data_IF_864685239131
#
_entry.id   IF_864685239131
#
_cell.length_a   1.000
_cell.length_b   1.000
_cell.length_c   1.000
_cell.angle_alpha   90.00
_cell.angle_beta   90.00
_cell.angle_gamma   90.00
#
_symmetry.space_group_name_H-M   'P 1'
#
loop_
_entity.id
_entity.type
_entity.pdbx_description
1 polymer ?
#
# COMPACT_ATOMS: atom_id res chain seq x y z
N UNK A 1 7.29 -21.36 -6.84
CA UNK A 1 7.54 -22.25 -5.84
C UNK A 1 8.11 -20.86 -5.12
N UNK A 2 7.09 -20.59 -3.93
CA UNK A 2 6.84 -19.48 -3.00
C UNK A 2 6.33 -18.38 -2.67
N UNK A 3 4.98 -18.16 -3.48
CA UNK A 3 4.36 -17.08 -3.61
C UNK A 3 3.44 -15.98 -2.62
N UNK A 4 4.14 -17.32 -1.74
CA UNK A 4 2.91 -17.23 0.19
C UNK A 4 3.62 -16.23 1.01
N UNK A 5 5.32 -16.60 0.58
CA UNK A 5 6.21 -15.88 2.01
C UNK A 5 6.00 -14.50 2.17
N UNK A 6 5.88 -13.83 1.01
CA UNK A 6 6.04 -11.83 1.14
C UNK A 6 4.03 -11.52 1.69
N UNK A 7 3.66 -12.38 1.35
CA UNK A 7 1.67 -11.38 1.69
C UNK A 7 1.99 -11.76 2.92
N UNK A 8 2.09 -12.14 3.86
CA UNK A 8 1.80 -11.58 5.50
C UNK A 8 2.75 -10.32 5.96
N UNK A 9 4.10 -10.57 5.59
CA UNK A 9 4.91 -9.45 5.83
C UNK A 9 4.77 -8.07 4.99
N UNK A 10 4.67 -7.69 3.83
CA UNK A 10 3.70 -6.57 2.79
C UNK A 10 2.51 -6.14 3.71
N UNK A 11 1.56 -6.71 4.02
CA UNK A 11 0.62 -6.26 4.51
C UNK A 11 0.82 -5.96 6.34
N UNK A 12 1.44 -6.62 6.64
CA UNK A 12 1.53 -6.49 8.16
C UNK A 12 2.46 -4.89 8.30
N UNK A 13 3.29 -4.99 6.88
CA UNK A 13 4.36 -3.97 7.33
C UNK A 13 3.36 -2.72 6.69
N UNK A 14 2.51 -3.21 5.49
CA UNK A 14 1.43 -1.29 5.39
C UNK A 14 0.74 -1.19 6.59
N UNK A 15 -0.32 -2.01 7.31
CA UNK A 15 -1.19 -2.29 8.06
C UNK A 15 -0.14 -1.30 9.40
N UNK A 16 0.44 -1.31 9.75
CA UNK A 16 1.52 -0.68 10.84
C UNK A 16 1.58 0.64 10.38
N UNK A 17 1.92 0.95 9.31
CA UNK A 17 2.51 2.43 8.85
C UNK A 17 1.30 2.92 8.50
N UNK A 18 0.40 2.32 7.91
CA UNK A 18 -1.22 3.23 7.76
C UNK A 18 -2.15 3.49 9.22
N UNK A 19 -2.20 2.40 9.78
CA UNK A 19 -3.26 2.43 10.62
C UNK A 19 -2.80 2.11 12.43
N UNK A 20 -1.25 2.18 12.74
CA UNK A 20 -1.10 2.19 13.71
C UNK A 20 0.04 3.42 14.17
N UNK A 21 0.90 3.94 12.83
CA UNK A 21 1.66 4.94 13.13
C UNK A 21 1.03 6.18 12.58
N UNK A 22 0.10 5.99 11.07
CA UNK A 22 -0.55 6.91 10.36
C UNK A 22 -1.81 7.20 11.04
N UNK A 23 -2.15 6.58 11.76
CA UNK A 23 -4.01 6.52 12.14
C UNK A 23 -5.04 7.47 11.00
N UNK A 24 -4.29 6.52 9.41
CA UNK A 24 -5.46 6.73 8.50
C UNK A 24 -6.73 6.46 8.89
N UNK A 25 -7.53 7.50 8.23
CA UNK A 25 -9.27 8.17 8.44
C UNK A 25 -9.90 7.98 7.20
N UNK A 26 -10.81 7.89 6.94
CA UNK A 26 -11.63 8.07 5.69
C UNK A 26 -11.71 9.79 5.52
N UNK A 27 -11.57 9.75 3.98
CA UNK A 27 -11.12 10.93 3.54
C UNK A 27 -10.02 11.35 3.27
N UNK A 28 -8.86 10.41 4.33
CA UNK A 28 -7.69 11.22 4.11
C UNK A 28 -7.03 11.12 2.48
N UNK A 29 -6.01 11.31 2.57
CA UNK A 29 -5.13 11.38 1.10
C UNK A 29 -3.54 10.70 1.29
N UNK A 30 -3.38 9.48 1.13
CA UNK A 30 -1.96 8.59 1.35
C UNK A 30 -1.59 8.99 -0.60
N UNK A 31 -0.13 9.26 0.46
CA UNK A 31 1.06 9.25 -1.12
C UNK A 31 1.92 8.17 -0.89
N UNK A 32 1.91 6.70 -1.64
CA UNK A 32 2.64 6.11 -1.91
C UNK A 32 3.24 5.48 -2.72
N UNK A 33 4.62 5.71 -2.07
CA UNK A 33 5.54 5.16 -3.24
C UNK A 33 5.89 4.07 -3.31
N UNK A 34 6.62 3.59 -4.44
CA UNK A 34 6.79 2.42 -5.03
C UNK A 34 5.50 1.75 -5.26
N UNK A 35 4.21 1.96 -5.78
CA UNK A 35 2.87 1.51 -5.60
C UNK A 35 2.89 -0.21 -6.19
N UNK A 36 3.74 -0.46 -7.39
CA UNK A 36 3.56 -1.65 -8.10
C UNK A 36 4.91 -2.84 -7.27
N UNK A 37 5.59 -2.26 -5.81
CA UNK A 37 5.76 -3.17 -5.38
C UNK A 37 5.24 -3.80 -4.22
N UNK A 38 5.61 -5.23 -3.28
CA UNK A 38 4.93 -5.91 -2.73
C UNK A 38 4.12 -5.03 -1.70
N UNK A 39 4.72 -4.06 -0.75
CA UNK A 39 4.40 -3.43 0.50
C UNK A 39 3.41 -2.12 -0.27
N UNK A 40 4.08 -1.70 -1.42
CA UNK A 40 3.08 -0.21 -2.07
C UNK A 40 2.01 -0.87 -2.46
N UNK A 41 1.61 -2.03 -3.17
CA UNK A 41 0.16 -2.68 -3.48
C UNK A 41 -0.35 -3.62 -2.38
N UNK A 42 -0.04 -3.77 -1.48
CA UNK A 42 -0.87 -4.03 0.01
C UNK A 42 -1.03 -2.72 0.72
N UNK A 43 -0.03 -1.76 0.88
CA UNK A 43 -0.57 -0.02 1.26
C UNK A 43 -2.12 0.36 0.26
N UNK A 44 -2.13 0.25 -1.02
CA UNK A 44 -3.05 1.05 -1.92
C UNK A 44 -4.60 0.63 -1.51
N UNK A 45 -4.19 -1.27 -1.27
CA UNK A 45 -5.35 -2.14 -0.94
C UNK A 45 -5.84 -1.58 0.11
N UNK A 46 -4.79 -1.24 1.14
CA UNK A 46 -5.31 -1.01 2.70
C UNK A 46 -5.87 0.50 3.04
N UNK A 47 -4.77 1.52 2.25
CA UNK A 47 -5.62 2.85 1.96
C UNK A 47 -7.28 2.96 1.62
N UNK A 48 -7.11 2.12 0.44
CA UNK A 48 -8.67 2.69 -0.11
C UNK A 48 -9.73 1.68 1.17
N UNK A 49 -9.12 0.37 1.63
CA UNK A 49 -9.91 0.21 2.36
C UNK A 49 -10.72 0.60 3.72
N UNK A 50 -9.85 1.57 3.89
CA UNK A 50 -9.72 2.40 5.20
C UNK A 50 -10.63 3.82 4.59
N UNK A 51 -10.78 3.89 3.59
CA UNK A 51 -11.96 4.98 2.70
C UNK A 51 -10.59 6.19 2.42
N UNK A 52 -9.38 6.02 2.35
CA UNK A 52 -8.73 7.28 1.73
C UNK A 52 -8.23 7.16 0.24
N UNK A 53 -8.21 8.56 -0.12
CA UNK A 53 -7.56 8.62 -1.64
C UNK A 53 -6.02 8.48 -1.43
N UNK A 54 -5.77 8.01 -2.67
CA UNK A 54 -4.66 7.17 -2.57
C UNK A 54 -3.85 7.80 -4.29
N UNK A 55 -2.89 8.44 -4.00
CA UNK A 55 -1.95 8.92 -5.04
C UNK A 55 -0.72 7.87 -4.68
N UNK A 56 0.02 7.72 -6.21
CA UNK A 56 1.33 6.34 -5.85
C UNK A 56 2.08 6.98 -6.94
N UNK A 57 3.66 6.75 -6.58
CA UNK A 57 4.62 6.85 -7.32
C UNK A 57 4.76 5.30 -7.92
N UNK A 58 5.30 4.92 -9.67
CA UNK A 58 6.39 3.63 -9.73
C UNK A 58 7.47 4.41 -10.61
N UNK A 59 8.06 3.25 -10.57
CA UNK A 59 9.32 3.38 -11.52
C UNK A 59 9.53 3.79 -13.06
N UNK A 60 8.57 2.89 -13.44
CA UNK A 60 8.90 2.93 -14.90
C UNK A 60 6.69 3.28 -15.55
N UNK A 61 6.98 3.29 -17.20
CA UNK A 61 5.72 3.46 -17.51
C UNK A 61 5.13 1.92 -17.83
N UNK A 62 5.73 0.80 -17.76
CA UNK A 62 5.54 -0.98 -17.43
C UNK A 62 4.69 -1.12 -16.29
N UNK A 63 4.76 -0.28 -15.79
CA UNK A 63 4.20 -0.85 -13.85
C UNK A 63 2.64 0.19 -13.49
N UNK A 64 2.51 0.88 -14.87
CA UNK A 64 1.46 1.16 -15.05
C UNK A 64 -0.02 0.17 -15.46
N UNK A 65 -0.09 -0.39 -15.19
CA UNK A 65 -1.29 -1.28 -15.48
C UNK A 65 -2.46 -0.93 -15.32
#
# INVERSE_FOLDING_TARGET
KLAFVGIPETFLTAYQGLRLIGNIKKGDIALIHAGASGVGTAAIQLAKFFGAKVATTVGSNEKIA
#
